data_IF_331113408200
#
_entry.id   IF_331113408200
#
_cell.length_a   1.000
_cell.length_b   1.000
_cell.length_c   1.000
_cell.angle_alpha   90.00
_cell.angle_beta   90.00
_cell.angle_gamma   90.00
#
_symmetry.space_group_name_H-M   'P 1'
#
loop_
_entity.id
_entity.type
_entity.pdbx_description
1 polymer ?
#
# COMPACT_ATOMS: atom_id res chain seq x y z
N UNK A 1 -25.46 -11.35 -53.38
CA UNK A 1 -26.74 -9.74 -53.60
C UNK A 1 -28.26 -10.52 -53.37
N UNK A 2 -28.42 -10.34 -52.33
CA UNK A 2 -28.95 -9.54 -51.06
C UNK A 2 -29.68 -9.67 -49.94
N UNK A 3 -29.16 -9.51 -48.78
CA UNK A 3 -29.71 -9.91 -47.58
C UNK A 3 -30.95 -9.00 -46.55
N UNK A 4 -31.87 -9.96 -46.54
CA UNK A 4 -32.39 -9.37 -45.72
C UNK A 4 -34.16 -10.09 -45.15
N UNK A 5 -34.36 -10.50 -44.10
CA UNK A 5 -34.70 -9.66 -42.79
C UNK A 5 -34.91 -10.77 -41.72
N UNK A 6 -34.72 -10.11 -40.31
CA UNK A 6 -35.34 -10.83 -39.14
C UNK A 6 -36.95 -11.32 -39.54
N UNK A 7 -37.02 -12.57 -37.89
CA UNK A 7 -36.78 -12.53 -36.66
C UNK A 7 -37.57 -13.76 -36.12
N UNK A 8 -37.24 -14.27 -35.29
CA UNK A 8 -37.54 -15.25 -34.66
C UNK A 8 -38.66 -14.64 -33.33
N UNK A 9 -40.05 -15.49 -33.43
CA UNK A 9 -40.71 -15.15 -32.13
C UNK A 9 -40.66 -16.20 -31.66
N UNK A 10 -39.52 -16.57 -30.11
CA UNK A 10 -40.44 -17.67 -29.17
C UNK A 10 -40.90 -17.15 -28.24
N UNK A 11 -42.17 -17.98 -28.07
CA UNK A 11 -43.08 -18.10 -26.79
C UNK A 11 -41.99 -18.23 -25.43
N UNK A 12 -42.73 -18.17 -24.60
CA UNK A 12 -42.41 -18.62 -23.15
C UNK A 12 -42.06 -17.76 -21.90
N UNK A 13 -42.58 -17.08 -21.29
CA UNK A 13 -42.53 -16.82 -19.59
C UNK A 13 -42.34 -17.93 -18.66
N UNK A 14 -41.09 -17.42 -17.70
CA UNK A 14 -41.96 -18.43 -16.66
C UNK A 14 -42.08 -16.82 -15.01
N UNK A 15 -42.47 -17.76 -14.38
CA UNK A 15 -42.88 -16.30 -13.13
C UNK A 15 -42.20 -15.73 -12.35
N UNK A 16 -42.58 -14.72 -11.76
CA UNK A 16 -41.21 -14.45 -10.89
C UNK A 16 -41.13 -14.93 -9.53
N UNK A 17 -40.08 -15.44 -9.15
CA UNK A 17 -40.01 -15.65 -7.61
C UNK A 17 -39.03 -14.77 -7.17
N UNK A 18 -39.41 -14.02 -5.66
CA UNK A 18 -39.01 -13.43 -4.85
C UNK A 18 -38.19 -14.18 -3.98
N UNK A 19 -36.34 -13.58 -4.13
CA UNK A 19 -35.98 -13.38 -2.87
C UNK A 19 -33.90 -12.86 -3.21
N UNK A 20 -33.85 -11.82 -2.09
CA UNK A 20 -32.64 -10.84 -2.35
C UNK A 20 -31.94 -11.52 -1.90
N UNK A 21 -30.25 -11.47 -1.70
CA UNK A 21 -30.14 -9.68 -2.33
C UNK A 21 -29.00 -10.19 -3.22
N UNK A 22 -29.01 -8.94 -4.05
CA UNK A 22 -27.11 -8.34 -4.56
C UNK A 22 -26.06 -9.01 -3.83
N UNK A 23 -24.83 -9.41 -3.78
CA UNK A 23 -23.68 -9.66 -3.46
C UNK A 23 -23.17 -8.43 -4.36
N UNK A 24 -22.93 -7.18 -3.90
CA UNK A 24 -22.20 -6.33 -3.74
C UNK A 24 -20.88 -6.70 -5.01
N UNK A 25 -21.18 -5.48 -5.85
CA UNK A 25 -20.12 -5.38 -6.81
C UNK A 25 -18.47 -5.63 -5.87
N UNK A 26 -17.75 -6.50 -6.49
CA UNK A 26 -16.48 -6.88 -5.96
C UNK A 26 -15.81 -5.70 -6.38
N UNK A 27 -15.79 -4.17 -5.77
CA UNK A 27 -15.32 -3.20 -6.13
C UNK A 27 -13.40 -3.91 -5.74
N UNK A 28 -13.09 -4.74 -6.72
CA UNK A 28 -11.81 -4.39 -7.15
C UNK A 28 -11.37 -2.66 -7.38
N UNK A 29 -11.19 -2.17 -6.36
CA UNK A 29 -10.77 -1.22 -6.47
C UNK A 29 -9.37 -1.54 -6.70
N UNK A 30 -8.98 -1.27 -8.06
CA UNK A 30 -7.44 -1.54 -8.18
C UNK A 30 -6.64 -1.13 -7.26
N UNK A 31 -5.82 -1.59 -7.22
CA UNK A 31 -4.88 -1.05 -5.81
C UNK A 31 -3.95 0.06 -6.82
N UNK A 32 -5.06 1.23 -6.92
CA UNK A 32 -4.54 1.89 -7.57
C UNK A 32 -3.35 2.95 -6.67
N UNK A 33 -2.08 2.52 -7.51
CA UNK A 33 -0.74 3.25 -7.67
C UNK A 33 -1.20 4.59 -6.72
N UNK A 34 -0.23 3.77 -5.44
CA UNK A 34 -0.31 4.78 -4.30
C UNK A 34 -0.17 6.07 -4.78
N UNK A 35 -0.20 7.00 -4.53
CA UNK A 35 -0.89 7.97 -4.57
C UNK A 35 0.87 8.67 -3.95
N UNK A 36 2.13 8.55 -4.67
CA UNK A 36 3.32 8.86 -3.96
C UNK A 36 3.18 10.09 -4.80
N UNK A 37 3.56 11.20 -3.60
CA UNK A 37 3.51 12.45 -4.29
C UNK A 37 4.78 12.92 -4.66
N UNK A 38 4.40 13.37 -5.98
CA UNK A 38 5.83 13.80 -6.54
C UNK A 38 6.87 14.19 -5.48
N UNK A 39 8.03 13.18 -5.71
CA UNK A 39 9.17 14.17 -5.29
C UNK A 39 9.72 14.96 -5.11
N UNK A 40 9.48 15.79 -4.29
CA UNK A 40 9.47 17.00 -4.12
C UNK A 40 8.76 18.39 -3.15
N UNK A 41 7.58 17.30 -2.76
CA UNK A 41 6.80 17.71 -1.48
C UNK A 41 7.99 18.01 -0.17
N UNK A 42 7.44 18.55 0.39
CA UNK A 42 8.39 19.04 2.04
C UNK A 42 8.93 17.39 2.51
N UNK A 43 10.48 17.21 2.73
CA UNK A 43 10.77 16.22 2.99
C UNK A 43 10.09 15.72 4.50
N UNK A 44 9.61 16.58 5.51
CA UNK A 44 9.06 16.56 6.33
C UNK A 44 7.88 15.85 6.66
N UNK A 45 7.00 16.28 4.95
CA UNK A 45 5.86 15.78 5.39
C UNK A 45 6.01 14.46 4.53
N UNK A 46 7.34 14.14 3.87
CA UNK A 46 7.64 12.60 3.50
C UNK A 46 7.39 11.74 4.59
N UNK A 47 8.24 12.60 5.30
CA UNK A 47 8.82 11.22 6.56
C UNK A 47 7.68 11.45 7.34
N UNK A 48 6.67 12.27 7.47
CA UNK A 48 5.44 11.39 8.66
C UNK A 48 4.73 10.35 7.60
N UNK A 49 4.50 10.59 6.10
CA UNK A 49 3.83 9.87 5.77
C UNK A 49 4.71 8.64 5.46
N UNK A 50 6.11 8.19 5.59
CA UNK A 50 6.97 7.30 6.05
C UNK A 50 6.63 6.43 7.28
N UNK A 51 6.01 7.58 8.35
CA UNK A 51 5.98 6.56 9.98
C UNK A 51 4.87 6.37 9.47
N UNK A 52 3.46 7.27 9.10
CA UNK A 52 2.22 6.26 9.03
C UNK A 52 2.16 5.23 8.52
N UNK A 53 3.19 5.05 6.65
CA UNK A 53 3.11 3.42 6.68
C UNK A 53 3.53 2.65 7.49
N UNK A 54 4.73 3.01 8.32
CA UNK A 54 5.69 1.48 9.32
C UNK A 54 4.56 1.49 10.21
N UNK A 55 3.80 2.37 10.99
CA UNK A 55 2.75 2.23 11.87
C UNK A 55 1.81 1.46 11.36
N UNK A 56 1.46 1.46 10.37
CA UNK A 56 0.30 0.21 9.82
C UNK A 56 0.84 -0.89 9.99
N UNK A 57 2.08 -1.03 8.92
CA UNK A 57 2.86 -2.37 8.76
C UNK A 57 3.22 -2.96 9.88
N UNK A 58 3.59 -2.14 11.01
CA UNK A 58 4.00 -2.84 12.52
C UNK A 58 3.57 -2.66 13.89
N UNK A 59 2.01 -2.96 13.42
CA UNK A 59 0.71 -2.47 15.23
C UNK A 59 1.83 -3.19 16.11
N UNK A 60 1.70 -3.79 16.29
CA UNK A 60 2.93 -3.77 17.96
C UNK A 60 4.42 -2.91 18.04
N UNK A 61 4.14 -1.85 17.34
CA UNK A 61 5.14 -1.06 17.71
C UNK A 61 4.48 0.28 18.24
N UNK A 62 5.02 1.26 18.60
CA UNK A 62 4.30 2.05 19.52
C UNK A 62 4.71 3.46 18.17
N UNK A 63 3.81 4.30 17.80
CA UNK A 63 4.29 5.25 16.51
C UNK A 63 5.67 5.82 17.24
N UNK A 64 5.18 6.71 18.63
CA UNK A 64 6.47 6.99 18.93
C UNK A 64 7.85 6.22 18.52
N UNK A 65 8.30 4.70 19.03
CA UNK A 65 9.28 4.12 19.28
C UNK A 65 9.71 3.96 17.16
N UNK A 66 8.67 4.16 16.27
CA UNK A 66 8.77 4.26 14.64
C UNK A 66 9.51 5.18 14.55
N UNK A 67 8.90 6.62 14.93
CA UNK A 67 9.56 8.02 14.18
C UNK A 67 11.09 8.06 15.04
N UNK A 68 11.40 7.69 16.27
CA UNK A 68 12.70 7.46 16.48
C UNK A 68 13.49 6.64 15.87
N UNK A 69 12.86 5.31 15.09
CA UNK A 69 13.92 4.65 14.27
C UNK A 69 13.83 5.93 12.92
N UNK A 70 13.32 6.12 12.52
CA UNK A 70 13.09 6.86 11.45
C UNK A 70 14.05 8.27 11.36
N UNK A 71 13.73 8.85 12.44
CA UNK A 71 14.64 9.97 12.75
C UNK A 71 16.15 9.66 12.97
N UNK A 72 16.46 8.24 13.48
CA UNK A 72 17.77 7.99 13.56
C UNK A 72 17.89 7.30 12.12
N UNK A 73 17.75 6.66 11.63
CA UNK A 73 18.39 6.13 10.04
C UNK A 73 18.16 7.82 9.18
N UNK A 74 17.47 8.57 8.97
CA UNK A 74 17.40 9.84 8.64
C UNK A 74 18.83 10.61 9.08
N UNK A 75 19.22 10.50 10.11
CA UNK A 75 20.53 11.53 10.54
C UNK A 75 21.64 10.99 9.50
N UNK A 76 21.51 8.97 8.85
CA UNK A 76 22.49 8.41 8.34
C UNK A 76 22.88 9.31 7.12
N UNK A 77 21.34 9.80 6.60
CA UNK A 77 21.76 10.74 5.44
C UNK A 77 21.74 12.40 5.35
N UNK A 78 22.55 12.52 6.40
CA UNK A 78 22.86 14.05 6.93
C UNK A 78 23.30 14.50 5.51
N UNK A 79 24.40 13.86 5.06
CA UNK A 79 25.04 14.20 4.46
C UNK A 79 24.88 13.59 2.71
N UNK A 80 24.06 13.23 2.46
CA UNK A 80 23.13 12.50 1.20
C UNK A 80 22.88 13.66 -0.01
N UNK A 81 24.01 13.76 -1.24
CA UNK A 81 24.29 14.59 -2.14
C UNK A 81 23.13 14.47 -2.99
N UNK A 82 21.85 13.43 -2.72
CA UNK A 82 20.68 13.66 -3.32
C UNK A 82 19.59 13.20 -2.81
N UNK A 83 18.80 14.19 -2.70
CA UNK A 83 17.69 14.25 -1.38
C UNK A 83 16.16 13.11 -2.35
N UNK A 84 15.82 12.98 -3.89
CA UNK A 84 14.96 12.88 -4.18
C UNK A 84 14.27 11.35 -3.89
N UNK A 85 15.24 10.34 -3.12
CA UNK A 85 14.67 9.35 -2.85
C UNK A 85 15.22 8.95 -1.19
N UNK A 86 15.14 10.07 -0.56
CA UNK A 86 15.83 10.14 0.93
C UNK A 86 14.71 9.18 1.46
N UNK A 87 13.49 9.39 1.04
CA UNK A 87 11.82 8.89 2.47
C UNK A 87 11.81 7.45 1.56
N UNK A 88 12.11 6.82 0.71
CA UNK A 88 12.17 5.24 0.03
C UNK A 88 13.19 4.88 1.14
N UNK A 89 14.68 5.40 0.58
CA UNK A 89 16.07 4.53 1.35
C UNK A 89 15.67 4.71 2.61
N UNK A 90 14.76 6.05 3.54
CA UNK A 90 14.76 5.65 4.94
C UNK A 90 13.76 5.05 5.26
N UNK A 91 12.67 4.87 4.53
CA UNK A 91 11.54 3.53 4.76
C UNK A 91 12.14 2.50 4.78
N UNK A 92 12.81 1.97 4.28
CA UNK A 92 13.60 0.55 3.86
C UNK A 92 14.50 0.18 4.95
N UNK A 93 15.18 1.38 5.62
CA UNK A 93 16.16 1.50 6.23
C UNK A 93 15.76 1.16 7.81
N UNK A 94 14.82 1.12 7.85
CA UNK A 94 13.66 1.78 9.12
C UNK A 94 12.93 0.40 9.26
N UNK A 95 12.65 -0.23 7.59
CA UNK A 95 11.72 -1.28 8.33
C UNK A 95 12.86 -2.81 8.29
N UNK A 96 14.16 -2.54 7.95
CA UNK A 96 14.90 -3.61 8.65
C UNK A 96 15.17 -3.64 9.60
N UNK A 97 15.52 -2.28 10.57
CA UNK A 97 16.18 -2.00 11.89
C UNK A 97 14.54 -2.42 12.59
N UNK A 98 13.65 -2.41 12.04
CA UNK A 98 12.20 -2.66 13.16
C UNK A 98 12.09 -4.31 13.01
N UNK A 99 12.23 -4.58 11.59
CA UNK A 99 12.32 -6.16 11.46
C UNK A 99 13.36 -7.40 11.76
N UNK A 100 14.43 -6.54 12.41
CA UNK A 100 15.44 -7.26 12.62
C UNK A 100 15.50 -6.91 14.19
N UNK A 101 14.68 -6.33 14.99
CA UNK A 101 14.72 -5.94 16.08
C UNK A 101 13.46 -7.13 16.45
N UNK A 102 12.69 -7.09 15.84
CA UNK A 102 11.30 -8.16 15.86
C UNK A 102 12.11 -9.78 16.02
N UNK A 103 13.19 -9.91 15.43
CA UNK A 103 13.99 -11.18 14.92
C UNK A 103 15.46 -11.47 15.98
N UNK A 104 15.01 -11.32 17.83
CA UNK A 104 16.06 -10.78 18.29
C UNK A 104 17.13 -12.42 18.53
N UNK A 105 18.22 -12.33 18.60
CA UNK A 105 19.32 -12.98 17.90
C UNK A 105 20.03 -14.47 18.06
N UNK A 106 20.54 -14.99 17.48
CA UNK A 106 21.40 -15.82 17.30
C UNK A 106 22.25 -15.35 16.17
N UNK A 107 23.87 -15.18 16.19
CA UNK A 107 24.94 -15.28 17.19
C UNK A 107 25.27 -17.19 16.83
N UNK A 108 25.46 -17.59 15.81
CA UNK A 108 26.42 -18.69 15.88
C UNK A 108 27.30 -17.98 14.26
N UNK A 109 28.97 -18.17 14.40
CA UNK A 109 29.83 -18.87 15.76
C UNK A 109 31.42 -18.10 14.56
N UNK A 110 31.94 -18.03 15.73
CA UNK A 110 33.29 -17.92 15.65
C UNK A 110 34.50 -17.34 16.85
#
# INVERSE_FOLDING_TARGET
>A
MVYSALGPRSDARPAPSQSAPQPAASDRKRIGTRDVPPAGGDEAVQLELVVTRLAVRFPSMSRGDIEIVVRTVEKRFADAKVRDFLSLLIEKAARREIGEGTASPRMELA
#
